data_IF_227556079507
#
_entry.id   IF_227556079507
#
_cell.length_a   1.000
_cell.length_b   1.000
_cell.length_c   1.000
_cell.angle_alpha   90.00
_cell.angle_beta   90.00
_cell.angle_gamma   90.00
#
_symmetry.space_group_name_H-M   'P 1'
#
loop_
_entity.id
_entity.type
_entity.pdbx_description
1 polymer ?
#
# COMPACT_ATOMS: atom_id res chain seq x y z
N UNK A 1 27.26 -7.76 -5.62
CA UNK A 1 27.19 -8.19 -4.02
C UNK A 1 26.93 -9.44 -3.77
N UNK A 2 27.24 -10.30 -2.71
CA UNK A 2 27.05 -11.87 -2.31
C UNK A 2 25.27 -11.97 -2.69
N UNK A 3 25.39 -13.62 -2.81
CA UNK A 3 24.22 -13.71 -2.29
C UNK A 3 23.56 -13.75 -1.19
N UNK A 4 22.39 -13.54 -0.99
CA UNK A 4 21.67 -13.59 0.30
C UNK A 4 21.44 -14.79 0.70
N UNK A 5 21.75 -15.69 1.35
CA UNK A 5 21.32 -16.98 1.66
C UNK A 5 20.33 -16.75 3.23
N UNK A 6 19.21 -17.48 3.04
CA UNK A 6 18.10 -17.35 4.20
C UNK A 6 18.52 -18.49 5.10
N UNK A 7 18.97 -17.85 6.77
CA UNK A 7 19.09 -18.66 7.37
C UNK A 7 18.01 -19.82 7.54
N UNK A 8 18.40 -21.31 7.41
CA UNK A 8 16.60 -22.17 7.62
C UNK A 8 16.50 -21.99 9.27
N UNK A 9 17.12 -21.61 10.34
CA UNK A 9 16.47 -21.20 11.67
C UNK A 9 15.74 -20.40 11.53
N UNK A 10 15.79 -19.26 10.67
CA UNK A 10 15.23 -17.73 10.94
C UNK A 10 14.10 -18.09 10.14
N UNK A 11 14.33 -19.34 8.70
CA UNK A 11 12.81 -19.13 8.02
C UNK A 11 12.10 -20.03 9.07
N UNK A 12 12.81 -21.08 9.81
CA UNK A 12 11.62 -22.06 10.78
C UNK A 12 10.92 -20.92 11.52
N UNK A 13 11.64 -19.87 12.16
CA UNK A 13 10.71 -19.36 13.38
C UNK A 13 10.09 -18.30 12.37
N UNK A 14 10.12 -17.39 11.34
CA UNK A 14 9.02 -17.05 10.44
C UNK A 14 8.05 -17.80 10.21
N UNK A 15 8.07 -18.85 9.76
CA UNK A 15 6.93 -20.28 9.34
C UNK A 15 6.77 -20.23 10.92
N UNK A 16 6.91 -20.54 12.24
CA UNK A 16 6.25 -21.26 13.19
C UNK A 16 5.58 -19.94 13.87
N UNK A 17 6.24 -18.59 13.63
CA UNK A 17 4.86 -17.33 14.37
C UNK A 17 3.84 -17.50 13.25
N UNK A 18 4.11 -17.78 11.79
CA UNK A 18 2.40 -17.68 11.04
C UNK A 18 1.87 -18.84 11.64
N UNK A 19 2.56 -19.85 11.78
CA UNK A 19 1.83 -20.92 12.53
C UNK A 19 0.86 -21.03 13.65
N UNK A 20 1.41 -20.13 14.80
CA UNK A 20 0.62 -19.93 15.69
C UNK A 20 -0.46 -19.02 15.66
N UNK A 21 -0.43 -17.98 14.55
CA UNK A 21 -1.52 -17.24 14.06
C UNK A 21 -3.03 -18.06 13.32
N UNK A 22 -2.34 -19.13 12.41
CA UNK A 22 -3.57 -19.96 12.54
C UNK A 22 -3.92 -20.89 13.62
N UNK A 23 -2.93 -21.32 14.56
CA UNK A 23 -3.49 -22.41 15.57
C UNK A 23 -4.49 -21.15 16.69
N UNK A 24 -4.20 -19.86 16.51
CA UNK A 24 -4.84 -18.98 17.41
C UNK A 24 -6.67 -18.58 16.65
N UNK A 25 -6.39 -19.17 15.70
CA UNK A 25 -7.68 -18.97 14.68
C UNK A 25 -7.52 -16.86 14.15
N UNK A 26 -6.57 -16.35 14.53
CA UNK A 26 -6.35 -15.09 13.95
C UNK A 26 -6.25 -15.11 12.43
N UNK A 27 -6.05 -16.11 12.35
CA UNK A 27 -5.75 -15.98 9.93
C UNK A 27 -6.40 -17.44 10.03
N UNK A 28 -6.88 -17.37 8.94
CA UNK A 28 -7.72 -18.77 8.23
C UNK A 28 -6.26 -19.63 6.83
N UNK A 29 -6.34 -18.26 6.32
CA UNK A 29 -5.20 -18.22 5.06
C UNK A 29 -4.51 -17.25 5.12
N UNK A 30 -3.12 -17.74 4.95
CA UNK A 30 -1.89 -16.18 4.33
C UNK A 30 -0.99 -17.07 3.85
N UNK A 31 -0.27 -16.25 3.23
CA UNK A 31 1.26 -16.34 2.13
C UNK A 31 2.36 -14.76 2.42
N UNK A 32 3.53 -16.02 3.00
CA UNK A 32 4.61 -14.72 2.64
C UNK A 32 5.88 -14.85 1.14
N UNK A 33 6.51 -13.94 0.75
CA UNK A 33 7.64 -14.87 0.04
C UNK A 33 8.81 -13.17 0.39
N UNK A 34 9.78 -13.82 0.33
CA UNK A 34 11.37 -12.94 0.16
C UNK A 34 11.47 -13.29 -1.16
N UNK A 35 11.92 -12.15 -1.44
CA UNK A 35 12.62 -11.96 -2.83
C UNK A 35 13.81 -10.98 -2.94
N UNK A 36 14.89 -11.52 -3.33
CA UNK A 36 16.42 -11.05 -3.77
C UNK A 36 16.34 -11.04 -5.30
N UNK A 37 17.08 -9.65 -5.78
CA UNK A 37 17.56 -9.66 -7.52
C UNK A 37 16.73 -9.91 -8.46
N UNK A 38 15.33 -9.75 -8.25
CA UNK A 38 14.35 -10.31 -9.08
C UNK A 38 14.17 -11.22 -8.94
N UNK A 39 14.26 -12.17 -8.11
CA UNK A 39 13.79 -13.27 -7.67
C UNK A 39 13.06 -13.91 -6.43
N UNK A 40 11.97 -15.03 -6.45
CA UNK A 40 11.86 -15.15 -4.82
C UNK A 40 12.51 -16.01 -4.77
N UNK A 41 13.60 -16.14 -3.39
CA UNK A 41 14.16 -17.24 -2.50
C UNK A 41 13.31 -18.01 -1.45
N UNK A 42 12.17 -17.59 -1.38
CA UNK A 42 11.12 -18.42 -0.73
C UNK A 42 9.91 -17.42 -0.82
N UNK A 43 8.97 -18.86 -0.62
CA UNK A 43 7.36 -18.23 -0.97
C UNK A 43 6.71 -19.51 -0.50
N UNK A 44 5.85 -19.49 0.60
CA UNK A 44 5.06 -20.58 1.42
C UNK A 44 3.45 -19.92 1.34
N UNK A 45 2.58 -21.01 1.29
CA UNK A 45 1.06 -20.68 1.37
C UNK A 45 0.71 -21.27 3.06
N UNK A 46 -0.53 -21.07 4.04
CA UNK A 46 -0.39 -21.46 5.04
C UNK A 46 -2.12 -21.41 4.86
N UNK A 47 -2.65 -22.37 5.59
CA UNK A 47 -4.00 -22.98 6.26
C UNK A 47 -5.01 -23.03 5.36
N UNK A 48 -5.46 -22.40 4.78
CA UNK A 48 -6.93 -22.67 3.74
C UNK A 48 -6.17 -22.29 2.45
N UNK A 49 -5.38 -21.54 2.39
CA UNK A 49 -4.37 -21.12 0.76
C UNK A 49 -3.41 -22.09 0.51
N UNK A 50 -3.54 -21.88 -0.80
CA UNK A 50 -2.33 -22.31 -1.67
C UNK A 50 -1.93 -21.38 -2.85
N UNK A 51 -0.80 -21.80 -3.47
CA UNK A 51 0.22 -21.01 -4.00
C UNK A 51 -0.74 -20.07 -5.27
N UNK A 52 -1.77 -20.32 -5.29
CA UNK A 52 -2.80 -19.28 -6.24
C UNK A 52 -3.70 -18.83 -5.81
N UNK A 53 -3.76 -18.76 -4.21
CA UNK A 53 -4.84 -18.08 -3.15
C UNK A 53 -4.32 -16.64 -3.58
N UNK A 54 -5.26 -15.98 -3.93
CA UNK A 54 -5.15 -14.43 -3.75
C UNK A 54 -5.90 -13.50 -2.99
N UNK A 55 -4.90 -12.43 -2.53
CA UNK A 55 -5.31 -11.57 -1.45
C UNK A 55 -5.73 -10.23 -1.90
N UNK A 56 -6.72 -9.87 -1.33
CA UNK A 56 -6.78 -8.05 -1.51
C UNK A 56 -5.35 -7.31 0.04
N UNK A 57 -4.69 -6.34 -0.94
CA UNK A 57 -3.57 -6.28 -0.17
C UNK A 57 -3.75 -4.56 0.04
N UNK A 58 -5.41 -4.46 -0.10
CA UNK A 58 -5.98 -2.70 0.57
C UNK A 58 -4.76 -1.72 0.01
N UNK A 59 -4.61 -1.17 1.30
CA UNK A 59 -3.43 0.08 0.89
C UNK A 59 -1.79 -0.18 0.22
N UNK A 60 -1.38 -1.17 0.40
CA UNK A 60 -0.47 -2.05 -0.10
C UNK A 60 -0.51 -1.46 -1.99
N UNK A 61 -1.47 -1.27 -2.45
CA UNK A 61 -1.81 -1.21 -4.07
C UNK A 61 -1.10 0.60 -4.09
N UNK A 62 -1.27 1.27 -3.18
CA UNK A 62 -1.19 2.81 -2.89
C UNK A 62 0.17 3.02 -3.85
N UNK A 63 0.99 2.21 -3.71
CA UNK A 63 2.96 2.25 -4.03
C UNK A 63 2.78 1.96 -5.44
N UNK A 64 1.72 0.97 -5.73
CA UNK A 64 2.12 0.62 -7.43
C UNK A 64 1.44 1.89 -8.27
N UNK A 65 0.23 2.05 -7.64
CA UNK A 65 -0.51 3.42 -8.44
C UNK A 65 0.39 4.70 -8.36
N UNK A 66 1.02 5.21 -7.54
CA UNK A 66 1.83 6.22 -7.74
C UNK A 66 3.31 6.34 -8.45
N UNK A 67 3.67 4.58 -8.20
CA UNK A 67 4.83 4.37 -9.13
C UNK A 67 4.71 4.84 -10.40
N UNK A 68 3.30 3.95 -11.29
CA UNK A 68 3.21 4.49 -12.09
C UNK A 68 2.95 5.76 -12.93
N UNK A 69 2.96 6.87 -11.98
CA UNK A 69 3.04 8.27 -12.20
C UNK A 69 4.57 8.85 -12.72
N UNK A 70 6.02 7.91 -12.44
CA UNK A 70 6.76 8.37 -12.35
C UNK A 70 7.43 8.62 -13.81
N UNK A 71 6.85 7.89 -14.61
CA UNK A 71 7.41 8.14 -16.12
C UNK A 71 7.10 9.72 -16.22
N UNK A 72 5.69 10.12 -16.39
CA UNK A 72 5.30 11.13 -16.18
C UNK A 72 5.45 12.55 -15.60
N UNK A 73 6.19 12.15 -14.73
CA UNK A 73 7.05 12.99 -13.71
C UNK A 73 8.80 13.19 -14.58
N UNK A 74 9.23 12.30 -15.26
CA UNK A 74 10.38 11.89 -15.46
C UNK A 74 10.47 12.81 -17.28
N UNK A 75 9.57 12.79 -17.88
CA UNK A 75 8.90 13.07 -19.45
C UNK A 75 8.75 14.50 -19.10
N UNK A 76 8.16 14.99 -17.86
CA UNK A 76 7.77 16.74 -17.66
C UNK A 76 6.18 16.73 -18.22
N UNK A 77 6.20 15.82 -18.47
CA UNK A 77 4.02 15.94 -18.76
C UNK A 77 3.64 15.91 -17.48
N UNK A 78 3.80 15.75 -16.41
CA UNK A 78 3.26 15.68 -14.90
C UNK A 78 4.55 17.15 -14.38
N UNK A 79 4.04 17.69 -13.87
CA UNK A 79 5.14 18.53 -12.81
C UNK A 79 4.65 18.79 -10.93
N UNK A 80 5.49 18.12 -10.12
CA UNK A 80 5.26 18.09 -8.70
C UNK A 80 4.43 19.10 -8.23
N UNK A 81 5.13 20.43 -8.88
CA UNK A 81 4.37 21.76 -8.33
C UNK A 81 3.49 22.09 -9.05
N UNK A 82 3.19 21.58 -10.06
CA UNK A 82 1.73 21.74 -11.20
C UNK A 82 0.95 21.56 -10.05
N UNK A 83 -0.41 22.32 -9.78
CA UNK A 83 -1.62 22.54 -9.34
C UNK A 83 -2.27 21.19 -10.08
N UNK A 84 -3.25 20.48 -9.66
CA UNK A 84 -4.06 19.18 -9.97
C UNK A 84 -4.72 19.40 -10.69
N UNK A 85 -5.09 20.55 -11.26
CA UNK A 85 -6.45 21.40 -11.83
C UNK A 85 -6.04 21.15 -13.54
N UNK A 86 -4.87 21.38 -13.59
CA UNK A 86 -4.13 20.84 -15.01
C UNK A 86 -4.40 19.94 -15.80
N UNK A 87 -4.42 18.87 -15.05
CA UNK A 87 -4.50 17.61 -15.22
C UNK A 87 -6.16 16.89 -15.26
N UNK A 88 -7.10 17.71 -13.87
CA UNK A 88 -7.96 16.99 -13.46
C UNK A 88 -8.99 18.64 -13.22
N UNK A 89 -9.13 19.21 -14.11
CA UNK A 89 -10.35 20.38 -13.81
C UNK A 89 -11.30 20.71 -13.31
N UNK A 90 -11.87 19.84 -12.74
CA UNK A 90 -12.73 19.57 -11.67
C UNK A 90 -11.99 20.14 -9.99
N UNK A 91 -10.80 20.13 -10.12
CA UNK A 91 -10.07 20.18 -8.87
C UNK A 91 -9.57 21.83 -8.89
N UNK A 92 -10.42 22.85 -10.09
CA UNK A 92 -10.21 24.29 -10.48
C UNK A 92 -11.45 24.99 -9.67
N UNK A 93 -12.01 24.12 -8.98
CA UNK A 93 -13.45 24.33 -7.94
C UNK A 93 -13.00 24.41 -6.28
N UNK A 94 -14.24 24.67 -5.70
CA UNK A 94 -14.53 23.93 -4.21
C UNK A 94 -12.96 24.31 -3.22
N UNK A 95 -12.39 25.60 -2.76
CA UNK A 95 -11.18 25.05 -2.77
C UNK A 95 -9.60 24.11 -2.46
N UNK A 96 -10.29 23.21 -4.00
CA UNK A 96 -8.81 22.71 -4.03
C UNK A 96 -8.13 23.27 -5.65
N UNK A 97 -8.17 24.22 -5.98
CA UNK A 97 -7.76 24.94 -7.26
C UNK A 97 -6.06 25.11 -6.60
N UNK A 98 -5.41 25.21 -6.40
CA UNK A 98 -3.95 24.97 -5.44
C UNK A 98 -3.29 24.00 -5.04
N UNK A 99 -4.15 22.67 -4.70
CA UNK A 99 -3.44 21.67 -4.30
C UNK A 99 -2.82 20.94 -5.34
N UNK A 100 -1.20 20.87 -5.47
CA UNK A 100 -0.49 20.53 -6.22
C UNK A 100 -0.12 19.11 -6.39
N UNK A 101 0.62 17.88 -7.11
CA UNK A 101 0.81 16.55 -7.78
C UNK A 101 1.49 16.30 -6.34
N UNK A 102 2.45 17.10 -5.93
CA UNK A 102 3.49 16.66 -4.05
C UNK A 102 2.56 16.95 -3.10
N UNK A 103 1.55 17.70 -3.43
CA UNK A 103 0.52 17.74 -1.94
C UNK A 103 -0.23 16.25 -2.09
N UNK A 104 -0.80 15.46 -3.30
CA UNK A 104 -1.26 14.81 -3.46
C UNK A 104 -0.70 13.20 -2.74
N UNK A 105 0.48 13.26 -3.61
CA UNK A 105 1.50 11.85 -3.36
C UNK A 105 2.14 12.02 -1.66
N UNK A 106 2.67 13.07 -0.98
CA UNK A 106 3.06 13.03 0.29
C UNK A 106 1.75 13.06 1.18
N UNK A 107 0.47 13.18 1.05
CA UNK A 107 -1.04 13.41 1.76
C UNK A 107 -0.96 14.77 2.60
N UNK A 108 -0.74 15.76 1.66
CA UNK A 108 -0.80 16.73 2.34
C UNK A 108 -1.96 17.32 1.15
N UNK A 109 -2.62 16.80 0.45
CA UNK A 109 -4.60 17.34 -0.08
C UNK A 109 -4.96 17.91 0.10
N UNK A 110 -5.05 18.04 1.41
CA UNK A 110 -6.39 18.34 2.37
C UNK A 110 -8.03 17.79 2.45
N UNK A 111 -8.45 16.71 1.68
CA UNK A 111 -9.12 16.24 1.64
C UNK A 111 -9.33 14.48 2.10
N UNK A 112 -8.88 14.55 3.47
CA UNK A 112 -8.68 12.91 3.33
C UNK A 112 -10.15 12.31 3.74
N UNK A 113 -10.87 12.65 3.88
CA UNK A 113 -12.06 12.16 4.44
C UNK A 113 -12.84 11.78 2.87
N UNK A 114 -13.21 12.71 1.84
CA UNK A 114 -13.34 12.65 0.33
C UNK A 114 -13.39 11.34 0.29
N UNK A 115 -15.11 10.54 0.03
CA UNK A 115 -15.11 9.54 -0.49
C UNK A 115 -15.31 9.32 -1.79
N UNK A 116 -15.41 8.28 -2.17
CA UNK A 116 -15.51 7.55 -4.35
C UNK A 116 -17.02 7.11 -3.84
N UNK A 117 -17.83 6.85 -4.54
CA UNK A 117 -19.40 6.81 -4.60
C UNK A 117 -18.97 5.28 -5.36
N UNK A 118 -19.55 4.35 -4.72
CA UNK A 118 -19.98 2.59 -5.60
C UNK A 118 -20.73 3.11 -6.34
N UNK A 119 -21.41 4.33 -6.91
CA UNK A 119 -22.35 4.67 -8.16
C UNK A 119 -21.80 5.01 -9.06
N UNK A 120 -20.52 5.37 -8.99
CA UNK A 120 -19.67 6.31 -9.51
C UNK A 120 -18.30 6.19 -9.88
N UNK A 121 -17.59 5.01 -9.56
CA UNK A 121 -16.17 4.73 -9.19
C UNK A 121 -15.88 3.76 -10.47
N UNK A 122 -17.38 3.59 -10.85
CA UNK A 122 -16.70 2.55 -12.04
C UNK A 122 -16.56 3.31 -13.41
N UNK A 123 -16.83 4.47 -14.07
CA UNK A 123 -16.46 4.87 -15.30
C UNK A 123 -15.32 6.33 -14.41
N UNK A 124 -15.16 7.26 -15.88
CA UNK A 124 -14.67 8.25 -15.88
C UNK A 124 -15.21 9.59 -15.51
N UNK A 125 -16.33 9.55 -16.03
CA UNK A 125 -17.10 10.88 -15.78
C UNK A 125 -17.86 10.47 -14.36
N UNK A 126 -18.31 9.32 -13.96
CA UNK A 126 -18.60 9.86 -12.92
C UNK A 126 -17.70 9.80 -11.77
N UNK A 127 -15.86 9.34 -11.87
CA UNK A 127 -15.01 9.84 -10.67
C UNK A 127 -15.21 11.28 -10.89
N UNK A 128 -14.72 11.75 -12.18
CA UNK A 128 -14.51 13.48 -12.61
C UNK A 128 -15.90 13.64 -11.50
N UNK A 129 -17.79 13.40 -11.84
CA UNK A 129 -18.32 14.38 -11.05
C UNK A 129 -18.08 14.01 -9.48
N UNK A 130 -17.59 13.01 -9.33
CA UNK A 130 -17.66 12.77 -7.57
C UNK A 130 -16.69 14.20 -7.59
N UNK A 131 -15.59 14.52 -8.36
CA UNK A 131 -14.17 15.57 -7.60
C UNK A 131 -14.82 16.50 -7.95
N UNK A 132 -15.88 17.02 -8.83
CA UNK A 132 -16.28 18.33 -8.39
C UNK A 132 -17.24 18.39 -7.56
N UNK A 133 -17.06 17.47 -6.77
CA UNK A 133 -18.52 17.54 -5.22
C UNK A 133 -17.34 17.14 -4.16
N UNK A 134 -16.27 17.25 -4.20
CA UNK A 134 -15.10 17.52 -3.02
C UNK A 134 -14.91 19.01 -2.91
N UNK A 135 -14.70 18.96 -1.32
CA UNK A 135 -14.27 20.33 -0.67
C UNK A 135 -13.30 19.81 0.40
N UNK A 136 -12.21 20.31 0.57
CA UNK A 136 -11.28 20.45 1.26
C UNK A 136 -11.53 20.82 2.90
N UNK A 137 -11.07 19.66 3.47
CA UNK A 137 -11.43 19.64 5.01
C UNK A 137 -10.18 20.67 5.79
N UNK A 138 -9.30 21.07 5.11
CA UNK A 138 -8.58 22.23 4.96
C UNK A 138 -7.42 22.84 3.99
N UNK A 139 -7.00 23.88 3.69
CA UNK A 139 -6.26 24.38 3.11
C UNK A 139 -4.74 23.58 2.66
N UNK A 140 -4.99 22.34 1.20
CA UNK A 140 -3.81 21.89 0.90
C UNK A 140 -2.25 22.36 1.22
N UNK A 141 -1.47 22.06 1.94
CA UNK A 141 -0.17 21.57 2.31
C UNK A 141 -0.21 22.18 3.99
N UNK A 142 -1.46 22.26 4.64
CA UNK A 142 -1.43 22.92 5.86
C UNK A 142 -1.24 22.01 7.15
N UNK A 143 -1.37 20.65 6.75
CA UNK A 143 -1.79 19.29 7.63
C UNK A 143 -1.11 18.15 6.79
N UNK A 144 -0.69 17.32 7.14
CA UNK A 144 0.28 15.91 6.83
C UNK A 144 -1.23 14.63 7.42
N UNK A 145 -2.29 14.46 6.83
CA UNK A 145 -3.00 13.76 7.21
C UNK A 145 -3.08 12.59 5.84
N UNK A 146 -3.11 11.20 6.49
CA UNK A 146 -3.55 9.87 5.82
C UNK A 146 -4.58 9.88 4.65
N UNK A 147 -4.92 10.25 3.69
CA UNK A 147 -5.96 9.92 2.80
C UNK A 147 -6.34 8.61 2.41
N UNK A 148 -6.63 7.80 3.09
CA UNK A 148 -7.30 6.26 2.63
C UNK A 148 -8.05 6.17 1.89
N UNK A 149 -8.88 6.89 0.91
CA UNK A 149 -9.65 6.62 0.05
C UNK A 149 -9.69 7.82 -1.19
N UNK A 150 -8.80 8.87 -1.02
CA UNK A 150 -9.62 9.66 -2.20
C UNK A 150 -8.22 10.07 -3.04
N UNK A 151 -6.93 10.34 -2.40
CA UNK A 151 -5.54 10.97 -3.14
C UNK A 151 -5.66 9.94 -4.21
N UNK A 152 -5.65 8.59 -4.54
CA UNK A 152 -5.65 8.02 -5.54
C UNK A 152 -5.71 7.62 -6.36
N UNK A 153 -7.52 7.81 -6.15
CA UNK A 153 -8.65 8.09 -7.25
C UNK A 153 -7.85 9.38 -8.23
N UNK A 154 -7.32 10.48 -7.65
CA UNK A 154 -6.78 11.89 -7.63
C UNK A 154 -5.89 11.47 -9.04
N UNK A 155 -4.79 10.59 -8.30
CA UNK A 155 -3.53 10.48 -8.94
C UNK A 155 -3.81 9.01 -10.14
N UNK A 156 -4.92 7.99 -9.99
CA UNK A 156 -4.85 7.47 -11.05
C UNK A 156 -5.74 8.08 -12.26
N UNK A 157 -6.39 9.72 -11.90
CA UNK A 157 -7.11 10.41 -12.58
C UNK A 157 -5.94 11.12 -13.88
N UNK A 158 -5.15 11.54 -13.22
CA UNK A 158 -3.36 12.51 -13.44
C UNK A 158 -2.89 11.19 -14.35
N UNK A 159 -2.99 10.05 -13.88
CA UNK A 159 -2.25 9.21 -14.79
C UNK A 159 -2.68 8.58 -16.27
N UNK A 160 -4.51 8.82 -16.40
CA UNK A 160 -5.62 8.07 -17.15
C UNK A 160 -5.48 9.54 -18.23
N UNK A 161 -5.69 10.36 -17.36
CA UNK A 161 -5.39 11.90 -18.02
C UNK A 161 -4.15 12.11 -19.14
N UNK A 162 -3.25 12.35 -18.63
CA UNK A 162 -2.32 12.43 -19.46
C UNK A 162 -1.27 10.88 -20.19
N UNK A 163 -1.55 10.02 -19.97
CA UNK A 163 -1.41 8.41 -20.85
C UNK A 163 -2.55 8.38 -21.60
N UNK A 164 -3.29 8.71 -21.60
CA UNK A 164 -4.43 8.51 -22.88
C UNK A 164 -5.06 7.08 -22.66
N UNK A 165 -4.76 6.46 -21.77
CA UNK A 165 -5.24 4.69 -21.28
C UNK A 165 -5.65 4.69 -19.87
N UNK A 166 -6.40 4.09 -20.09
CA UNK A 166 -7.06 3.57 -18.19
C UNK A 166 -5.73 3.27 -17.81
N UNK A 167 -6.03 3.85 -16.50
CA UNK A 167 -4.78 3.84 -15.48
C UNK A 167 -4.40 2.20 -15.21
N UNK A 168 -5.71 1.17 -14.50
CA UNK A 168 -5.32 -0.17 -14.06
C UNK A 168 -4.24 -0.33 -15.26
N UNK A 169 -3.86 -0.43 -16.72
CA UNK A 169 -3.68 -0.66 -17.85
C UNK A 169 -2.33 -0.05 -17.42
N UNK A 170 -2.13 1.00 -17.29
CA UNK A 170 -0.87 1.57 -17.16
C UNK A 170 -0.18 1.58 -15.87
N UNK A 171 -0.78 1.20 -14.95
CA UNK A 171 -0.14 0.53 -14.05
C UNK A 171 0.63 -1.25 -14.11
N UNK A 172 0.31 -1.87 -14.62
CA UNK A 172 0.28 -3.21 -14.87
C UNK A 172 1.34 -3.17 -15.89
N UNK A 173 1.68 -2.28 -17.00
CA UNK A 173 2.58 -1.91 -18.17
C UNK A 173 3.92 -1.16 -17.60
N UNK A 174 3.73 -0.46 -16.57
CA UNK A 174 5.00 -0.08 -15.76
C UNK A 174 5.89 -1.11 -14.84
N UNK A 175 4.68 -1.42 -14.10
CA UNK A 175 5.06 -1.47 -12.74
C UNK A 175 4.73 -3.39 -12.33
N UNK A 176 4.05 -3.84 -12.88
CA UNK A 176 3.51 -5.00 -12.55
C UNK A 176 4.18 -6.22 -13.89
N UNK A 177 3.96 -6.05 -14.86
CA UNK A 177 3.92 -6.26 -16.11
C UNK A 177 5.90 -6.48 -16.04
N UNK A 178 6.53 -5.71 -15.96
CA UNK A 178 8.18 -5.70 -15.96
C UNK A 178 8.68 -6.40 -14.49
N UNK A 179 7.94 -6.85 -14.07
CA UNK A 179 8.33 -7.62 -12.31
C UNK A 179 7.62 -9.01 -12.36
N UNK A 180 7.39 -9.23 -13.86
CA UNK A 180 6.83 -10.31 -14.24
C UNK A 180 5.85 -11.29 -13.43
N UNK A 181 4.71 -10.32 -12.82
CA UNK A 181 3.76 -10.38 -11.96
C UNK A 181 2.38 -10.54 -12.78
N UNK A 182 1.23 -11.43 -12.20
CA UNK A 182 0.04 -11.05 -12.58
C UNK A 182 -0.48 -9.74 -12.45
N UNK A 183 -1.63 -9.49 -13.85
CA UNK A 183 -2.59 -8.36 -13.16
C UNK A 183 -3.08 -8.62 -11.79
N UNK A 184 -3.24 -7.69 -11.54
CA UNK A 184 -3.05 -7.42 -10.04
C UNK A 184 -4.48 -6.33 -9.66
N UNK A 185 -4.80 -5.32 -10.55
CA UNK A 185 -6.19 -4.22 -10.69
C UNK A 185 -7.35 -4.23 -11.66
N UNK A 186 -8.55 -4.19 -11.48
CA UNK A 186 -9.23 -4.00 -12.28
C UNK A 186 -9.83 -5.23 -13.07
N UNK A 187 -10.44 -5.29 -13.89
CA UNK A 187 -11.00 -6.41 -14.94
C UNK A 187 -10.58 -7.28 -15.15
N UNK A 188 -9.02 -7.39 -15.23
CA UNK A 188 -7.45 -7.88 -15.82
C UNK A 188 -7.72 -9.14 -14.68
N UNK A 189 -7.39 -8.37 -13.19
CA UNK A 189 -7.30 -8.82 -12.00
C UNK A 189 -8.58 -9.94 -12.00
N UNK A 190 -9.97 -9.55 -12.13
CA UNK A 190 -11.08 -9.91 -11.40
C UNK A 190 -11.17 -11.29 -12.77
N UNK A 191 -10.49 -11.57 -14.02
CA UNK A 191 -11.14 -12.75 -15.03
C UNK A 191 -10.01 -14.06 -13.87
N UNK A 192 -9.55 -13.49 -13.50
CA UNK A 192 -8.78 -14.76 -12.48
C UNK A 192 -9.17 -15.32 -11.33
N UNK A 193 -8.24 -16.25 -10.82
CA UNK A 193 -9.02 -17.17 -9.55
C UNK A 193 -9.65 -16.23 -8.46
N UNK A 194 -10.78 -16.34 -7.82
CA UNK A 194 -11.72 -14.85 -7.03
C UNK A 194 -10.27 -15.12 -5.90
N UNK A 195 -10.09 -13.88 -5.67
CA UNK A 195 -9.42 -13.77 -3.97
C UNK A 195 -10.26 -14.32 -2.66
N UNK A 196 -9.32 -14.97 -1.95
CA UNK A 196 -9.92 -15.30 -0.53
C UNK A 196 -10.77 -14.25 0.04
N UNK A 197 -11.84 -14.75 0.40
CA UNK A 197 -13.31 -14.23 1.40
C UNK A 197 -12.42 -13.31 2.33
N UNK A 198 -11.95 -12.04 2.11
CA UNK A 198 -12.14 -11.07 3.79
C UNK A 198 -12.83 -11.13 4.46
N UNK A 199 -12.34 -12.08 5.65
CA UNK A 199 -13.05 -12.10 6.88
C UNK A 199 -13.11 -11.27 8.47
N UNK A 200 -13.48 -11.21 8.99
CA UNK A 200 -13.80 -10.43 10.84
C UNK A 200 -13.54 -11.18 11.93
N UNK A 201 -12.74 -10.86 12.91
CA UNK A 201 -13.11 -11.48 14.18
C UNK A 201 -12.95 -10.26 15.05
N UNK A 202 -13.34 -10.71 15.99
CA UNK A 202 -13.76 -9.57 17.24
C UNK A 202 -14.99 -8.60 16.83
N UNK A 203 -15.27 -7.63 17.59
CA UNK A 203 -16.24 -6.85 17.62
C UNK A 203 -15.90 -5.66 17.19
N UNK A 204 -16.52 -4.66 16.43
CA UNK A 204 -16.24 -3.40 15.97
C UNK A 204 -17.39 -1.98 16.55
N UNK A 205 -16.60 -0.79 16.64
CA UNK A 205 -15.57 -0.27 16.51
C UNK A 205 -14.81 -1.67 18.05
N UNK A 206 -12.90 -1.13 17.44
CA UNK A 206 -11.95 -1.33 18.21
C UNK A 206 -12.24 -1.00 19.61
N UNK A 207 -11.58 -1.67 20.56
CA UNK A 207 -11.77 -1.35 21.82
C UNK A 207 -10.07 -0.74 22.49
N UNK A 208 -10.38 0.63 22.17
CA UNK A 208 -9.21 1.16 22.31
C UNK A 208 -8.38 1.50 23.80
N UNK A 209 -9.40 0.88 24.90
CA UNK A 209 -8.94 0.87 25.96
C UNK A 209 -7.92 0.26 25.86
N UNK A 210 -7.38 -1.16 25.07
CA UNK A 210 -6.14 -2.03 24.79
C UNK A 210 -5.11 -1.75 24.26
N UNK A 211 -5.05 -0.61 23.70
CA UNK A 211 -4.26 0.10 23.53
C UNK A 211 -3.72 1.02 23.62
N UNK A 212 -4.20 1.80 25.58
CA UNK A 212 -4.09 2.21 26.02
C UNK A 212 -3.09 1.32 27.73
N UNK A 213 -3.67 0.33 27.50
CA UNK A 213 -3.32 -0.51 28.53
C UNK A 213 -1.81 -0.88 27.92
N UNK A 214 -1.73 -1.36 26.72
CA UNK A 214 -0.31 -2.06 26.38
C UNK A 214 0.53 -0.89 25.50
N UNK A 215 0.66 0.27 25.37
CA UNK A 215 1.25 1.27 24.61
C UNK A 215 0.95 3.04 25.68
N UNK A 216 -0.18 2.48 26.37
CA UNK A 216 -0.11 4.08 26.90
C UNK A 216 -0.78 5.01 26.50
N UNK A 217 -1.69 4.96 25.34
CA UNK A 217 -1.93 5.60 24.70
C UNK A 217 -3.34 5.07 23.24
N UNK A 218 -4.48 5.88 23.14
CA UNK A 218 -5.47 5.29 22.57
C UNK A 218 -5.65 5.47 21.00
N UNK A 219 -4.47 6.72 20.48
CA UNK A 219 -4.72 7.26 19.27
C UNK A 219 -3.56 6.55 18.08
N UNK A 220 -3.02 5.18 18.18
CA UNK A 220 -2.02 4.70 17.57
C UNK A 220 -3.20 4.05 15.86
N UNK A 221 -4.31 4.23 16.40
CA UNK A 221 -4.97 3.73 15.14
C UNK A 221 -6.09 5.11 15.03
N UNK A 222 -6.00 5.53 13.75
CA UNK A 222 -7.10 6.43 13.17
C UNK A 222 -8.14 6.30 13.15
N UNK A 223 -9.34 7.00 13.53
CA UNK A 223 -10.47 6.95 13.09
C UNK A 223 -10.44 6.80 11.69
N UNK A 224 -11.47 5.35 11.41
CA UNK A 224 -12.02 4.84 10.65
C UNK A 224 -12.41 5.77 9.68
N UNK A 225 -11.76 6.39 8.08
CA UNK A 225 -12.81 6.71 7.30
C UNK A 225 -13.38 6.12 5.71
N UNK A 226 -12.92 4.77 6.55
CA UNK A 226 -13.33 3.56 5.76
C UNK A 226 -13.59 2.77 6.29
N UNK A 227 -15.25 2.41 6.36
CA UNK A 227 -15.81 1.67 7.55
C UNK A 227 -15.41 0.32 7.34
N UNK A 228 -15.75 -0.50 8.42
CA UNK A 228 -15.55 -1.93 8.61
C UNK A 228 -16.36 -2.81 7.54
N UNK A 229 -17.69 -2.70 7.32
CA UNK A 229 -18.64 -2.71 6.27
C UNK A 229 -18.06 -2.52 4.77
N UNK A 230 -17.84 -1.77 4.80
CA UNK A 230 -17.35 -1.00 3.21
C UNK A 230 -15.58 -2.11 2.95
N UNK A 231 -14.71 -1.97 3.86
CA UNK A 231 -13.95 -2.98 3.45
C UNK A 231 -14.28 -4.88 3.21
N UNK A 232 -15.24 -5.48 4.10
CA UNK A 232 -15.99 -6.96 4.16
C UNK A 232 -16.66 -6.64 2.68
N UNK A 233 -17.42 -5.26 2.28
CA UNK A 233 -18.12 -5.33 1.02
C UNK A 233 -17.44 -5.37 -0.49
N UNK A 234 -16.18 -5.29 -0.04
CA UNK A 234 -15.20 -5.76 -1.30
C UNK A 234 -15.04 -7.36 -1.60
N UNK A 235 -15.48 -8.32 -0.57
CA UNK A 235 -16.02 -9.38 -0.97
C UNK A 235 -17.20 -9.75 -1.61
N UNK A 236 -17.70 -8.69 -2.16
CA UNK A 236 -18.58 -8.47 -3.38
C UNK A 236 -17.90 -8.34 -4.84
N UNK A 237 -18.50 -9.92 -5.56
CA UNK A 237 -17.57 -9.61 -7.00
C UNK A 237 -17.73 -8.21 -7.83
N UNK A 238 -18.85 -7.95 -8.09
CA UNK A 238 -18.65 -6.43 -8.33
C UNK A 238 -17.86 -5.74 -8.32
N UNK A 239 -17.47 -5.56 -7.47
CA UNK A 239 -16.04 -4.72 -6.89
C UNK A 239 -15.03 -5.35 -6.79
N UNK A 240 -14.61 -6.54 -7.72
CA UNK A 240 -13.25 -6.66 -8.27
C UNK A 240 -12.93 -5.95 -9.35
N UNK A 241 -13.78 -6.03 -10.22
CA UNK A 241 -14.00 -5.68 -11.49
C UNK A 241 -13.25 -4.11 -11.37
N UNK A 242 -13.86 -3.39 -10.28
CA UNK A 242 -13.14 -2.02 -9.91
C UNK A 242 -12.02 -2.27 -9.87
N UNK A 243 -10.99 -1.47 -10.18
CA UNK A 243 -9.73 -0.65 -10.20
C UNK A 243 -9.52 0.39 -9.34
N UNK A 244 -9.32 0.26 -8.10
CA UNK A 244 -9.97 1.04 -6.64
C UNK A 244 -8.64 1.13 -6.90
N UNK A 245 -7.46 2.74 -7.07
CA UNK A 245 -6.28 2.88 -7.08
C UNK A 245 -5.24 2.99 -5.58
N UNK A 246 -6.23 3.37 -4.96
CA UNK A 246 -5.71 2.99 -3.01
C UNK A 246 -5.69 1.67 -2.57
N UNK A 247 -6.31 0.37 -2.52
CA UNK A 247 -6.80 -0.16 -1.54
C UNK A 247 -7.56 -1.44 -2.65
N UNK A 248 -7.55 -1.47 -4.21
CA UNK A 248 -8.35 -2.91 -4.69
C UNK A 248 -7.23 -3.87 -5.23
N UNK A 249 -6.06 -3.73 -5.20
CA UNK A 249 -5.28 -4.46 -5.56
C UNK A 249 -5.37 -6.38 -5.17
N UNK A 250 -5.58 -7.03 -6.10
CA UNK A 250 -5.45 -8.46 -5.83
C UNK A 250 -4.87 -9.31 -6.07
N UNK A 251 -3.74 -9.96 -5.19
CA UNK A 251 -2.43 -10.47 -5.58
C UNK A 251 -2.26 -11.44 -4.66
N UNK A 252 -0.84 -12.28 -4.98
CA UNK A 252 -0.22 -13.34 -4.21
C UNK A 252 0.90 -12.66 -3.68
N UNK A 253 1.20 -13.03 -2.04
CA UNK A 253 2.58 -12.77 -1.46
C UNK A 253 3.69 -12.62 -2.39
N UNK A 254 3.62 -13.81 -3.43
CA UNK A 254 5.00 -14.07 -4.36
C UNK A 254 5.25 -13.24 -5.79
N UNK A 255 4.16 -12.44 -6.29
CA UNK A 255 3.96 -11.39 -6.97
C UNK A 255 3.98 -9.90 -6.37
N UNK A 256 3.31 -9.63 -5.01
CA UNK A 256 3.28 -8.66 -4.16
C UNK A 256 5.21 -8.44 -3.86
N UNK A 257 6.07 -9.51 -3.80
CA UNK A 257 7.50 -9.78 -3.47
C UNK A 257 8.37 -9.00 -4.68
N UNK A 258 7.81 -9.86 -6.19
CA UNK A 258 8.85 -9.29 -7.77
C UNK A 258 7.91 -7.98 -7.55
N UNK A 259 7.09 -7.25 -7.33
CA UNK A 259 7.20 -5.79 -7.88
C UNK A 259 7.77 -4.89 -7.17
N UNK A 260 7.96 -5.52 -5.74
CA UNK A 260 8.59 -5.11 -5.08
C UNK A 260 10.10 -4.59 -5.32
N UNK A 261 10.11 -6.08 -5.73
CA UNK A 261 12.19 -6.08 -6.40
C UNK A 261 12.15 -5.16 -7.86
N UNK A 262 11.22 -5.22 -8.13
CA UNK A 262 10.99 -4.14 -9.89
C UNK A 262 11.56 -3.06 -9.23
N UNK A 263 10.27 -2.17 -8.31
CA UNK A 263 10.76 -0.92 -7.23
C UNK A 263 12.02 -0.65 -6.94
N UNK A 264 12.62 -2.02 -6.57
CA UNK A 264 13.84 -1.57 -5.59
C UNK A 264 15.17 -1.51 -6.87
N UNK A 265 14.90 -2.51 -8.12
CA UNK A 265 16.32 -2.97 -9.18
C UNK A 265 16.08 -2.42 -10.29
N UNK A 266 14.41 -2.03 -10.78
CA UNK A 266 14.10 -1.59 -11.99
C UNK A 266 14.31 -2.67 -13.04
N UNK A 267 13.97 -3.95 -12.67
CA UNK A 267 14.29 -4.80 -13.40
C UNK A 267 13.33 -4.40 -14.61
N UNK A 268 14.26 -4.69 -15.67
CA UNK A 268 12.87 -4.51 -17.05
C UNK A 268 13.46 -3.33 -17.92
N UNK A 269 13.53 -2.27 -16.78
CA UNK A 269 13.93 -0.93 -17.13
C UNK A 269 12.31 -0.10 -17.00
N UNK A 270 11.42 -0.62 -17.15
CA UNK A 270 10.08 0.22 -17.16
C UNK A 270 10.04 1.50 -16.44
N UNK A 271 10.55 2.22 -15.87
CA UNK A 271 10.65 2.86 -14.83
C UNK A 271 11.49 3.87 -15.08
N UNK A 272 12.00 5.19 -15.28
CA UNK A 272 12.99 6.07 -15.01
C UNK A 272 13.92 6.15 -13.43
N UNK A 273 15.12 5.59 -13.81
CA UNK A 273 15.62 4.76 -12.44
C UNK A 273 16.18 5.93 -11.81
N UNK A 274 16.58 7.27 -11.91
CA UNK A 274 16.56 8.77 -10.94
C UNK A 274 15.74 9.27 -10.48
N UNK A 275 14.32 9.09 -11.10
CA UNK A 275 13.26 9.05 -10.10
C UNK A 275 12.95 8.04 -9.82
N UNK A 276 12.94 6.72 -9.64
CA UNK A 276 12.42 5.29 -9.17
C UNK A 276 13.66 5.65 -7.58
N UNK A 277 15.09 6.07 -7.74
CA UNK A 277 15.62 5.81 -6.81
C UNK A 277 15.09 7.03 -5.71
N UNK A 278 14.78 8.64 -6.19
CA UNK A 278 14.05 9.29 -5.45
C UNK A 278 12.90 8.88 -5.08
N UNK A 279 12.20 8.70 -5.39
CA UNK A 279 10.97 7.83 -5.06
C UNK A 279 10.60 7.18 -3.73
N UNK A 280 11.42 6.10 -3.79
CA UNK A 280 11.52 5.17 -3.12
C UNK A 280 12.82 5.81 -1.69
N UNK A 281 13.71 6.32 -2.15
CA UNK A 281 14.30 6.82 -0.96
C UNK A 281 14.56 8.60 -0.23
N UNK A 282 14.09 9.47 -1.30
CA UNK A 282 14.09 10.83 -0.47
C UNK A 282 12.88 10.69 -0.14
N UNK A 283 12.72 11.23 1.32
CA UNK A 283 11.74 11.77 2.06
C UNK A 283 11.23 13.17 2.06
N UNK A 284 9.87 13.16 1.48
CA UNK A 284 9.77 14.26 0.83
C UNK A 284 8.67 15.06 2.23
N UNK A 285 7.90 14.44 2.77
CA UNK A 285 7.05 14.96 4.26
C UNK A 285 7.47 13.92 5.25
N UNK A 286 8.19 14.65 6.25
CA UNK A 286 8.73 14.09 7.54
C UNK A 286 7.80 14.72 8.33
N UNK A 287 6.81 15.73 8.16
CA UNK A 287 5.78 16.01 9.12
C UNK A 287 5.37 15.18 10.20
N UNK A 288 4.92 15.47 11.54
CA UNK A 288 3.66 14.64 11.75
C UNK A 288 2.36 14.65 11.19
N UNK A 289 1.87 13.34 11.40
CA UNK A 289 1.01 12.90 10.66
C UNK A 289 -0.03 13.40 11.82
N UNK A 290 -1.54 14.14 11.43
CA UNK A 290 -2.42 14.33 12.31
C UNK A 290 -3.20 12.75 12.62
N UNK A 291 -3.37 12.13 11.62
CA UNK A 291 -3.61 10.80 11.73
C UNK A 291 -2.90 9.56 13.05
N UNK A 292 -1.64 9.67 12.45
CA UNK A 292 -0.99 8.65 13.13
C UNK A 292 -0.42 9.43 14.60
N UNK A 293 -0.01 11.08 14.65
CA UNK A 293 0.68 11.26 15.55
C UNK A 293 2.33 11.08 15.48
N UNK A 294 2.65 10.34 14.81
CA UNK A 294 3.90 10.18 14.45
C UNK A 294 4.82 10.77 13.10
N UNK A 295 5.65 11.22 12.83
CA UNK A 295 6.46 11.70 11.45
C UNK A 295 5.88 10.96 10.01
N UNK A 296 5.53 11.79 9.19
CA UNK A 296 4.80 10.78 7.92
C UNK A 296 5.76 9.92 7.32
N UNK A 297 7.35 10.54 7.32
CA UNK A 297 8.25 9.46 6.06
C UNK A 297 7.79 9.25 4.95
N UNK A 298 6.80 10.24 4.31
CA UNK A 298 6.93 10.28 3.07
C UNK A 298 7.84 9.99 1.67
N UNK A 299 7.77 9.33 1.27
CA UNK A 299 8.30 9.70 -0.40
C UNK A 299 7.31 10.07 -1.14
N UNK A 300 7.87 9.85 -2.85
CA UNK A 300 6.48 10.31 -3.34
C UNK A 300 6.00 8.99 -3.86
N UNK A 301 5.89 7.93 -3.22
CA UNK A 301 5.37 6.42 -3.67
C UNK A 301 4.90 5.82 -2.36
N UNK A 302 6.00 6.06 -1.26
CA UNK A 302 5.84 5.18 -0.27
C UNK A 302 6.33 5.86 1.18
N UNK A 303 5.90 4.55 2.30
CA UNK A 303 6.67 5.22 3.77
C UNK A 303 8.32 4.90 3.26
N UNK A 304 9.07 5.37 4.27
CA UNK A 304 10.45 4.79 4.14
C UNK A 304 10.51 4.40 6.13
N UNK A 305 11.24 3.91 6.49
CA UNK A 305 11.05 3.06 7.84
C UNK A 305 11.50 4.75 8.23
N UNK A 306 12.74 4.83 8.12
CA UNK A 306 13.69 6.15 8.82
C UNK A 306 14.17 5.50 9.89
N UNK A 307 14.79 6.53 10.87
CA UNK A 307 16.08 5.89 12.13
C UNK A 307 15.46 6.49 13.06
N UNK A 308 14.12 7.22 13.15
CA UNK A 308 13.35 7.91 14.22
C UNK A 308 12.69 7.28 15.06
N UNK A 309 12.96 5.93 14.60
CA UNK A 309 12.03 4.35 15.43
C UNK A 309 10.34 4.29 15.54
N UNK A 310 10.00 5.39 14.53
CA UNK A 310 7.86 5.32 14.81
C UNK A 310 7.59 4.59 13.96
N UNK A 311 8.48 4.39 12.57
CA UNK A 311 7.73 3.31 11.46
C UNK A 311 8.12 1.38 11.56
N UNK A 312 9.06 1.45 12.86
CA UNK A 312 9.91 0.30 12.59
C UNK A 312 8.76 -0.98 13.77
N UNK A 313 8.34 -0.50 13.93
CA UNK A 313 7.24 -1.39 14.99
C UNK A 313 6.10 -1.49 14.64
N UNK A 314 5.16 -1.02 13.58
CA UNK A 314 3.72 -1.17 12.94
C UNK A 314 3.47 -1.77 11.53
N UNK A 315 4.54 -0.64 10.58
CA UNK A 315 4.50 -1.34 9.15
C UNK A 315 5.76 -1.24 8.14
N UNK A 316 6.85 -0.91 8.60
CA UNK A 316 8.19 -1.12 8.36
C UNK A 316 9.21 -1.72 9.50
N UNK A 317 10.05 -2.61 8.73
CA UNK A 317 10.93 -3.44 9.51
C UNK A 317 11.86 -2.42 10.34
N UNK A 318 12.69 -2.49 10.78
CA UNK A 318 13.87 -2.03 11.78
C UNK A 318 15.39 -1.96 11.12
N UNK A 319 15.28 -1.17 9.63
CA UNK A 319 15.82 -1.21 8.15
C UNK A 319 15.55 0.34 7.93
N UNK A 320 16.58 1.62 8.20
CA UNK A 320 16.15 2.82 8.01
C UNK A 320 15.99 3.44 6.71
N UNK A 321 16.46 2.77 5.38
CA UNK A 321 16.38 2.88 4.03
C UNK A 321 15.13 1.85 3.71
N UNK A 322 14.51 0.93 4.49
CA UNK A 322 13.39 0.11 3.89
C UNK A 322 12.34 1.14 3.31
N UNK A 323 11.61 0.58 2.22
CA UNK A 323 10.39 1.12 1.82
C UNK A 323 9.36 0.45 1.22
N UNK A 324 8.08 1.13 1.45
CA UNK A 324 7.34 0.07 1.39
C UNK A 324 5.43 0.67 1.89
N UNK A 325 4.60 0.34 1.92
CA UNK A 325 3.20 0.38 2.25
C UNK A 325 2.45 -0.82 2.91
N UNK A 326 2.19 -0.71 3.52
CA UNK A 326 1.26 -2.02 4.56
C UNK A 326 -0.40 -1.69 3.95
N UNK A 327 -0.97 -2.79 3.90
CA UNK A 327 -2.81 -2.74 3.65
C UNK A 327 -3.10 -3.07 4.93
N UNK A 328 -4.46 -2.69 5.22
CA UNK A 328 -5.43 -2.59 6.07
C UNK A 328 -5.59 -4.24 6.22
N UNK A 329 -5.62 -4.50 7.77
CA UNK A 329 -5.84 -5.92 8.60
C UNK A 329 -4.27 -6.42 8.83
N UNK A 330 -3.41 -5.78 8.38
CA UNK A 330 -1.68 -5.97 8.52
C UNK A 330 -1.20 -6.52 6.83
N UNK A 331 -1.66 -6.18 5.99
CA UNK A 331 -0.95 -6.64 4.98
C UNK A 331 0.22 -6.47 4.72
N UNK A 332 1.60 -6.98 4.43
CA UNK A 332 2.90 -6.24 4.36
C UNK A 332 3.96 -6.19 3.02
N UNK A 333 4.37 -5.07 2.91
CA UNK A 333 4.70 -4.80 1.54
C UNK A 333 6.36 -4.00 1.65
N UNK A 334 7.07 -4.49 1.69
CA UNK A 334 8.76 -3.62 1.68
C UNK A 334 9.60 -4.08 0.76
N UNK A 335 10.23 -3.23 0.21
CA UNK A 335 11.93 -3.61 0.30
C UNK A 335 13.21 -2.42 0.51
N UNK A 336 14.24 -3.33 0.97
CA UNK A 336 15.39 -2.66 1.72
C UNK A 336 16.15 -2.73 0.73
N UNK A 337 17.08 -0.99 0.35
CA UNK A 337 18.29 -1.53 -0.41
C UNK A 337 19.13 -1.78 -0.14
N UNK A 338 19.09 -1.81 1.72
CA UNK A 338 20.70 -1.96 2.18
C UNK A 338 20.81 -3.74 1.91
N UNK A 339 20.05 -4.14 2.40
CA UNK A 339 19.72 -5.87 2.34
C UNK A 339 19.58 -6.43 0.37
N UNK A 340 19.05 -5.35 -0.30
CA UNK A 340 18.40 -6.16 -1.28
C UNK A 340 17.36 -6.91 -1.74
N UNK A 341 17.12 -6.85 -0.74
CA UNK A 341 15.25 -8.11 -0.55
C UNK A 341 14.41 -7.63 -0.23
N UNK A 342 13.17 -8.41 -0.65
CA UNK A 342 11.78 -7.52 -0.79
C UNK A 342 10.86 -8.23 0.19
N UNK A 343 9.84 -7.96 0.88
CA UNK A 343 9.08 -9.04 1.61
C UNK A 343 7.82 -8.37 1.39
N UNK A 344 6.59 -10.05 1.48
CA UNK A 344 5.07 -9.44 1.23
C UNK A 344 4.76 -10.74 1.75
N UNK A 345 3.89 -10.25 2.63
CA UNK A 345 2.79 -11.01 4.02
C UNK A 345 1.65 -10.57 3.49
N UNK A 346 0.42 -11.47 2.82
CA UNK A 346 -0.79 -11.12 2.81
C UNK A 346 -1.84 -12.44 3.42
N UNK A 347 -2.76 -12.23 4.25
CA UNK A 347 -3.68 -12.79 4.65
C UNK A 347 -5.73 -12.43 4.36
N UNK A 348 -6.21 -13.21 5.28
CA UNK A 348 -7.57 -12.81 5.14
C UNK A 348 -8.35 -12.06 5.98
N UNK A 349 -8.00 -11.81 6.70
CA UNK A 349 -8.46 -11.66 7.97
C UNK A 349 -8.15 -9.82 8.61
N UNK A 350 -9.33 -9.13 8.81
CA UNK A 350 -9.01 -8.17 9.89
C UNK A 350 -9.52 -8.33 11.33
N UNK A 351 -8.88 -7.96 12.11
CA UNK A 351 -8.59 -8.13 13.44
C UNK A 351 -9.40 -6.64 14.25
N UNK A 352 -10.34 -6.91 14.71
CA UNK A 352 -11.05 -5.71 15.45
C UNK A 352 -9.84 -5.40 16.92
N UNK A 353 -9.13 -6.26 17.42
CA UNK A 353 -7.91 -6.10 18.46
C UNK A 353 -6.35 -5.57 17.60
N UNK A 354 -6.43 -4.12 17.34
CA UNK A 354 -5.13 -3.71 16.61
C UNK A 354 -4.10 -4.09 17.01
N UNK A 355 -3.72 -4.39 18.20
CA UNK A 355 -2.23 -5.00 19.32
C UNK A 355 -1.88 -6.19 18.20
N UNK A 356 -2.71 -7.11 17.80
CA UNK A 356 -2.69 -8.41 17.55
C UNK A 356 -1.58 -7.86 15.89
N UNK A 357 -2.47 -7.24 14.98
CA UNK A 357 -1.78 -6.70 13.68
C UNK A 357 -0.62 -6.10 14.18
N UNK A 358 -0.18 -4.91 15.22
CA UNK A 358 0.74 -4.45 15.49
C UNK A 358 2.22 -5.52 16.15
N UNK A 359 1.65 -6.31 17.02
CA UNK A 359 2.12 -7.49 17.31
C UNK A 359 2.99 -8.63 16.06
N UNK A 360 2.10 -8.88 15.40
CA UNK A 360 2.36 -9.78 13.65
C UNK A 360 3.08 -8.89 12.78
N UNK A 361 3.42 -8.08 12.59
CA UNK A 361 4.49 -6.76 12.13
C UNK A 361 5.59 -6.76 12.35
N UNK A 362 5.59 -6.54 13.48
CA UNK A 362 6.51 -5.97 14.57
C UNK A 362 7.40 -7.88 13.76
N UNK A 363 6.69 -9.08 14.83
CA UNK A 363 7.64 -10.36 14.71
C UNK A 363 7.70 -10.57 13.41
N UNK A 364 6.70 -10.35 12.34
CA UNK A 364 7.19 -10.78 10.74
C UNK A 364 9.12 -9.97 10.19
N UNK A 365 9.04 -9.06 11.04
CA UNK A 365 10.01 -7.78 10.16
C UNK A 365 10.68 -8.22 11.06
N UNK A 366 10.94 -8.54 12.07
CA UNK A 366 12.38 -9.10 12.97
C UNK A 366 12.50 -10.42 12.67
N UNK A 367 11.75 -10.92 12.20
CA UNK A 367 11.95 -12.31 11.87
C UNK A 367 12.95 -12.74 10.38
N UNK A 368 12.36 -11.88 9.58
CA UNK A 368 12.55 -12.22 8.29
C UNK A 368 14.19 -11.44 8.26
N UNK A 369 14.53 -9.68 9.21
CA UNK A 369 15.83 -9.36 9.29
C UNK A 369 16.63 -10.54 9.79
N UNK A 370 16.24 -11.08 10.81
CA UNK A 370 17.30 -12.04 11.11
C UNK A 370 17.53 -13.76 10.21
N UNK A 371 16.28 -14.01 9.41
CA UNK A 371 16.19 -14.85 8.68
C UNK A 371 17.78 -14.38 7.58
N UNK A 372 17.69 -13.11 7.12
CA UNK A 372 18.75 -12.69 5.78
C UNK A 372 20.31 -12.08 7.04
N UNK A 373 20.49 -12.15 8.36
CA UNK A 373 21.43 -12.23 9.02
C UNK A 373 21.87 -10.45 8.69
N UNK A 374 20.73 -10.27 8.81
CA UNK A 374 21.02 -8.32 9.19
C UNK A 374 20.24 -7.89 10.37
#
# INVERSE_FOLDING_TARGET
MSAVRLSAPGLAALRARIERELGAGLITAGQFAIAHHGGVLEFQSFGDADDGSRFFIFSATKTLTAAALLAHLADGTVGLTHPVREYVPEFASNGLHDCTVLQLLTMQGGFPQAGMSRRLWGTREGRRQQFAEWRPEYRPGMRTEYHPASAHWVIAEIIEAVGGRPYPDLIHDRVVAPAGASPLLGEAAATGRPPTVVRSIGTYPPDRSLLVAEYGRDDLVPEAVISHDAVLGMNDPRSWGVAIPGGGGITTAHDLALVYQHLLHNNGGALPDDWLADATGTIRNASVSVSDRVPANRTLIAYVSGSDGFHDHRWMPAAPRAFGHAGMGGQLAWADPESGISFAFVHDTLNADPRIEFRRARDLHRLVLEAIGA
#
